data_IF_997841567781
#
_entry.id   IF_997841567781
#
_cell.length_a   1.000
_cell.length_b   1.000
_cell.length_c   1.000
_cell.angle_alpha   90.00
_cell.angle_beta   90.00
_cell.angle_gamma   90.00
#
_symmetry.space_group_name_H-M   'P 1'
#
loop_
_entity.id
_entity.type
_entity.pdbx_description
1 polymer ?
#
# COMPACT_ATOMS: atom_id res chain seq x y z
N UNK A 1 11.25 -19.91 36.96
CA UNK A 1 12.10 -19.52 35.84
C UNK A 1 11.73 -18.34 35.05
N UNK A 2 13.15 -17.03 35.07
CA UNK A 2 12.98 -16.15 34.77
C UNK A 2 12.70 -15.97 33.10
N UNK A 3 11.53 -15.05 32.86
CA UNK A 3 11.96 -15.04 31.43
C UNK A 3 13.15 -14.38 30.62
N UNK A 4 13.53 -14.36 29.75
CA UNK A 4 14.63 -13.72 28.91
C UNK A 4 14.02 -12.60 28.71
N UNK A 5 15.11 -11.25 29.33
CA UNK A 5 14.73 -9.91 29.32
C UNK A 5 14.33 -9.77 27.67
N UNK A 6 13.60 -9.18 26.73
CA UNK A 6 13.77 -9.03 25.22
C UNK A 6 14.76 -7.92 25.20
N UNK A 7 15.87 -7.90 24.59
CA UNK A 7 16.60 -7.09 24.60
C UNK A 7 15.59 -6.09 23.36
N UNK A 8 15.97 -5.25 23.07
CA UNK A 8 14.61 -4.04 22.29
C UNK A 8 15.79 -4.14 21.24
N UNK A 9 15.11 -4.37 20.19
CA UNK A 9 16.20 -4.86 18.96
C UNK A 9 14.70 -4.01 17.91
N UNK A 10 15.42 -3.00 17.28
CA UNK A 10 14.64 -1.86 16.28
C UNK A 10 13.54 -3.19 15.45
N UNK A 11 14.33 -3.88 14.82
CA UNK A 11 13.42 -4.72 13.69
C UNK A 11 12.21 -5.45 14.42
N UNK A 12 11.09 -5.33 13.79
CA UNK A 12 9.61 -5.90 14.00
C UNK A 12 9.92 -7.47 14.11
N UNK A 13 10.69 -8.40 13.77
CA UNK A 13 11.21 -9.83 13.80
C UNK A 13 12.56 -10.04 14.08
N UNK A 14 13.04 -9.79 13.00
CA UNK A 14 14.74 -9.56 13.34
C UNK A 14 15.05 -9.06 11.74
N UNK A 15 16.74 -8.45 12.21
CA UNK A 15 17.22 -8.14 11.22
C UNK A 15 17.24 -9.17 9.48
N UNK A 16 17.35 -10.26 9.78
CA UNK A 16 17.49 -10.44 8.71
C UNK A 16 16.20 -10.93 7.84
N UNK A 17 14.94 -11.42 8.84
CA UNK A 17 13.87 -11.01 7.95
C UNK A 17 13.24 -9.97 7.68
N UNK A 18 13.44 -9.10 8.25
CA UNK A 18 13.12 -7.50 7.76
C UNK A 18 13.31 -7.32 6.49
N UNK A 19 15.07 -7.67 6.87
CA UNK A 19 16.24 -7.13 5.19
C UNK A 19 15.37 -7.91 4.50
N UNK A 20 15.44 -9.10 4.23
CA UNK A 20 14.34 -9.87 3.09
C UNK A 20 13.01 -9.53 2.59
N UNK A 21 12.48 -9.69 3.64
CA UNK A 21 11.21 -9.58 3.34
C UNK A 21 10.65 -8.33 3.02
N UNK A 22 10.67 -7.25 4.06
CA UNK A 22 10.02 -5.83 4.06
C UNK A 22 11.02 -4.92 3.32
N UNK A 23 12.55 -4.66 3.32
CA UNK A 23 13.28 -3.68 2.96
C UNK A 23 13.59 -4.00 1.27
N UNK A 24 14.32 -5.19 1.32
CA UNK A 24 14.94 -5.58 0.00
C UNK A 24 13.88 -5.89 -1.21
N UNK A 25 12.51 -6.12 -1.56
CA UNK A 25 11.94 -6.17 -2.39
C UNK A 25 11.63 -5.43 -3.83
N UNK A 26 11.90 -3.84 -3.13
CA UNK A 26 12.22 -2.57 -4.14
C UNK A 26 13.03 -2.72 -4.90
N UNK A 27 14.36 -2.69 -3.82
CA UNK A 27 15.21 -2.65 -4.12
C UNK A 27 15.57 -4.21 -5.35
N UNK A 28 15.44 -5.07 -4.99
CA UNK A 28 15.64 -6.45 -6.28
C UNK A 28 14.74 -6.37 -7.14
N UNK A 29 13.35 -5.27 -7.06
CA UNK A 29 12.38 -5.57 -8.27
C UNK A 29 13.17 -4.24 -9.37
N UNK A 30 13.88 -3.30 -9.16
CA UNK A 30 14.59 -2.45 -9.42
C UNK A 30 16.21 -2.32 -10.09
N UNK A 31 17.01 -3.72 -9.20
CA UNK A 31 17.90 -4.55 -9.66
C UNK A 31 17.81 -5.13 -11.17
N UNK A 32 16.45 -6.04 -11.01
CA UNK A 32 16.13 -6.64 -11.92
C UNK A 32 15.70 -5.82 -13.05
N UNK A 33 14.98 -4.69 -13.10
CA UNK A 33 14.79 -3.59 -14.04
C UNK A 33 16.21 -3.03 -14.98
N UNK A 34 17.27 -2.60 -13.84
CA UNK A 34 18.27 -2.25 -14.14
C UNK A 34 19.20 -3.01 -15.15
N UNK A 35 19.31 -4.31 -15.04
CA UNK A 35 19.70 -5.52 -15.63
C UNK A 35 18.89 -5.87 -16.93
N UNK A 36 17.62 -5.82 -17.19
CA UNK A 36 17.02 -5.93 -17.87
C UNK A 36 17.35 -4.99 -19.48
N UNK A 37 17.25 -5.65 -20.70
CA UNK A 37 17.89 -4.99 -21.85
C UNK A 37 17.06 -3.56 -22.47
N UNK A 38 17.76 -2.71 -22.88
CA UNK A 38 17.00 -1.18 -23.17
C UNK A 38 16.10 -1.41 -23.52
N UNK A 39 15.25 -2.76 -24.83
CA UNK A 39 14.61 -3.06 -25.56
C UNK A 39 13.26 -3.09 -24.38
N UNK A 40 13.62 -3.79 -23.31
CA UNK A 40 12.52 -4.44 -22.91
C UNK A 40 12.25 -3.73 -21.11
N UNK A 41 13.25 -2.45 -21.15
CA UNK A 41 12.92 -0.74 -20.44
C UNK A 41 11.57 -0.28 -20.53
N UNK A 42 11.68 -0.38 -22.27
CA UNK A 42 10.77 0.94 -22.92
C UNK A 42 10.15 0.25 -23.36
N UNK A 43 8.23 -0.21 -23.27
CA UNK A 43 7.56 -1.07 -24.35
C UNK A 43 6.41 0.25 -23.98
N UNK A 44 5.86 0.63 -24.27
CA UNK A 44 4.27 1.45 -24.07
C UNK A 44 3.46 -0.04 -24.40
N UNK A 45 3.70 -0.87 -24.78
CA UNK A 45 2.58 -2.46 -25.31
C UNK A 45 2.58 -3.22 -23.66
N UNK A 46 1.58 -3.55 -23.07
CA UNK A 46 1.62 -4.09 -21.91
C UNK A 46 0.24 -4.85 -21.89
N UNK A 47 0.58 -6.46 -22.74
CA UNK A 47 -1.13 -7.17 -23.08
C UNK A 47 -2.10 -7.43 -21.97
N UNK A 48 -3.08 -7.03 -22.64
CA UNK A 48 -3.78 -7.07 -21.68
C UNK A 48 -4.05 -8.53 -19.97
N UNK A 49 -3.34 -9.82 -20.80
CA UNK A 49 -3.57 -11.10 -19.81
C UNK A 49 -2.11 -10.58 -18.53
N UNK A 50 -0.97 -9.65 -19.38
CA UNK A 50 -0.22 -9.34 -18.25
C UNK A 50 -0.69 -8.26 -16.91
N UNK A 51 -1.22 -7.46 -17.81
CA UNK A 51 -2.06 -6.84 -16.84
C UNK A 51 -2.96 -7.44 -15.69
N UNK A 52 -3.95 -8.07 -16.15
CA UNK A 52 -4.85 -8.75 -15.00
C UNK A 52 -3.73 -9.56 -14.14
N UNK A 53 -2.98 -10.28 -15.25
CA UNK A 53 -1.84 -11.24 -13.76
C UNK A 53 -1.28 -10.26 -13.04
N UNK A 54 -0.07 -9.35 -13.54
CA UNK A 54 0.00 -8.25 -12.76
C UNK A 54 -0.66 -7.50 -11.59
N UNK A 55 -1.24 -6.63 -12.39
CA UNK A 55 -1.71 -5.72 -11.56
C UNK A 55 -2.98 -6.21 -10.82
N UNK A 56 -3.76 -6.35 -11.79
CA UNK A 56 -5.13 -6.87 -11.16
C UNK A 56 -5.28 -8.00 -9.85
N UNK A 57 -4.28 -9.15 -10.49
CA UNK A 57 -4.22 -10.37 -9.14
C UNK A 57 -3.13 -10.12 -8.31
N UNK A 58 -1.91 -9.39 -8.83
CA UNK A 58 -0.84 -9.43 -7.64
C UNK A 58 -0.78 -7.78 -6.95
N UNK A 59 -0.19 -6.95 -7.91
CA UNK A 59 -0.69 -5.75 -7.16
C UNK A 59 -1.98 -5.54 -6.18
N UNK A 60 -3.22 -5.99 -6.56
CA UNK A 60 -4.41 -5.44 -6.08
C UNK A 60 -4.54 -6.64 -5.11
N UNK A 61 -3.51 -8.08 -4.79
CA UNK A 61 -3.92 -8.96 -4.07
C UNK A 61 -4.31 -8.68 -2.38
N UNK A 62 -3.60 -7.61 -2.10
CA UNK A 62 -3.92 -7.07 -0.59
C UNK A 62 -5.44 -6.09 -0.55
N UNK A 63 -5.74 -5.84 -1.66
CA UNK A 63 -7.62 -5.26 -1.70
C UNK A 63 -8.16 -6.45 -1.26
N UNK A 64 -8.15 -7.72 -1.70
CA UNK A 64 -9.01 -9.08 -2.20
C UNK A 64 -8.76 -9.26 -0.37
N UNK A 65 -8.19 -9.80 -0.17
CA UNK A 65 -7.45 -9.88 1.58
C UNK A 65 -8.78 -8.72 2.10
N UNK A 66 -9.20 -7.37 2.21
CA UNK A 66 -9.93 -7.12 3.31
C UNK A 66 -11.74 -7.42 2.54
N UNK A 67 -11.97 -8.54 1.41
CA UNK A 67 -12.97 -8.93 1.33
C UNK A 67 -13.57 -10.10 2.46
N UNK A 68 -12.00 -10.99 2.44
CA UNK A 68 -12.16 -11.83 3.54
C UNK A 68 -12.34 -11.52 4.88
N UNK A 69 -11.62 -10.46 5.19
CA UNK A 69 -12.02 -9.77 6.73
C UNK A 69 -13.27 -9.06 7.03
N UNK A 70 -14.08 -9.19 5.82
CA UNK A 70 -15.56 -7.94 5.99
C UNK A 70 -16.75 -8.76 5.39
N UNK A 71 -16.31 -8.87 4.33
CA UNK A 71 -17.59 -9.54 3.73
C UNK A 71 -17.47 -10.78 3.80
N UNK A 72 -16.70 -11.27 4.08
CA UNK A 72 -17.13 -13.45 3.97
C UNK A 72 -16.73 -13.88 5.54
N UNK A 73 -16.72 -12.52 6.60
CA UNK A 73 -17.18 -12.62 7.81
C UNK A 73 -18.49 -12.58 8.28
N UNK A 74 -18.96 -12.69 8.88
CA UNK A 74 -20.44 -13.19 9.18
C UNK A 74 -20.91 -12.02 10.24
N UNK A 75 -19.57 -11.80 10.93
CA UNK A 75 -20.17 -11.30 12.34
C UNK A 75 -19.42 -9.33 11.84
N UNK A 76 -18.98 -9.30 11.10
CA UNK A 76 -18.32 -8.18 10.32
C UNK A 76 -18.98 -7.78 9.58
N UNK A 77 -19.94 -8.50 8.59
CA UNK A 77 -20.75 -7.93 7.73
C UNK A 77 -21.85 -7.67 8.20
N UNK A 78 -22.35 -8.13 8.98
CA UNK A 78 -23.35 -7.54 9.79
C UNK A 78 -23.15 -6.26 10.92
N UNK A 79 -21.93 -5.95 11.68
CA UNK A 79 -21.83 -5.22 12.24
C UNK A 79 -21.53 -3.60 11.31
N UNK A 80 -20.83 -4.06 10.07
CA UNK A 80 -20.53 -2.91 9.13
C UNK A 80 -21.44 -2.76 7.69
N UNK A 81 -22.37 -3.35 7.90
CA UNK A 81 -23.42 -3.90 7.26
C UNK A 81 -23.73 -2.40 5.66
N UNK A 82 -23.80 -1.43 6.55
CA UNK A 82 -24.06 0.10 5.79
C UNK A 82 -22.67 0.61 4.87
N UNK A 83 -21.41 0.51 6.01
CA UNK A 83 -20.21 0.75 5.09
C UNK A 83 -19.80 0.09 4.09
N UNK A 84 -20.20 -0.97 3.97
CA UNK A 84 -19.76 -2.20 3.38
C UNK A 84 -20.66 -1.98 2.05
N UNK A 85 -22.08 -1.78 2.14
CA UNK A 85 -22.92 -1.40 0.76
C UNK A 85 -22.15 -0.10 0.52
N UNK A 86 -22.40 1.25 0.99
CA UNK A 86 -22.53 2.18 0.80
C UNK A 86 -21.43 3.09 -0.16
N UNK A 87 -20.15 2.65 0.86
CA UNK A 87 -19.03 2.67 0.50
C UNK A 87 -18.66 2.75 -1.40
N UNK A 88 -18.63 1.26 -1.49
CA UNK A 88 -18.45 1.14 -2.89
C UNK A 88 -19.28 1.30 -3.95
N UNK A 89 -20.74 2.17 -3.21
CA UNK A 89 -21.91 3.04 -4.46
C UNK A 89 -21.30 4.02 -4.18
N UNK A 90 -21.16 4.56 -3.35
CA UNK A 90 -20.73 6.04 -3.37
C UNK A 90 -19.44 6.27 -3.97
N UNK A 91 -18.18 5.23 -4.01
CA UNK A 91 -17.37 5.19 -5.07
C UNK A 91 -17.12 5.12 -6.26
N UNK A 92 -18.00 4.34 -6.64
CA UNK A 92 -18.96 4.03 -8.15
C UNK A 92 -19.06 5.16 -8.37
N UNK A 93 -20.86 5.85 -8.12
CA UNK A 93 -21.24 6.76 -8.35
C UNK A 93 -20.43 8.25 -8.54
N UNK A 94 -19.43 8.35 -7.61
CA UNK A 94 -18.12 9.62 -7.65
C UNK A 94 -17.06 9.29 -8.48
N UNK A 95 -16.95 7.91 -8.80
CA UNK A 95 -16.14 7.72 -10.38
C UNK A 95 -17.11 7.89 -11.66
N UNK A 96 -18.67 7.05 -11.59
CA UNK A 96 -19.00 8.15 -12.49
C UNK A 96 -19.08 9.72 -12.93
N UNK A 97 -18.98 10.31 -12.18
CA UNK A 97 -19.37 11.50 -11.81
C UNK A 97 -17.94 12.32 -12.13
N UNK A 98 -16.85 11.58 -12.26
CA UNK A 98 -16.00 12.38 -12.64
C UNK A 98 -15.62 11.96 -14.09
N UNK A 99 -15.55 11.06 -14.16
CA UNK A 99 -15.52 10.05 -15.82
C UNK A 99 -16.50 11.25 -16.72
N UNK A 100 -17.56 11.21 -15.86
CA UNK A 100 -18.76 12.22 -17.11
C UNK A 100 -17.96 13.84 -17.42
N UNK A 101 -16.97 14.38 -16.03
CA UNK A 101 -16.02 15.40 -16.13
C UNK A 101 -15.55 15.45 -17.33
N UNK A 102 -14.81 14.05 -18.01
CA UNK A 102 -13.83 13.77 -18.79
C UNK A 102 -13.06 12.75 -18.40
N UNK A 103 -12.76 11.69 -19.63
CA UNK A 103 -11.51 10.93 -18.52
C UNK A 103 -10.26 11.42 -18.51
N UNK A 104 -9.92 12.23 -19.02
CA UNK A 104 -8.10 12.63 -18.29
C UNK A 104 -8.73 12.80 -16.82
N UNK A 105 -9.60 13.95 -16.46
CA UNK A 105 -10.25 14.47 -14.84
C UNK A 105 -9.93 13.21 -14.41
N UNK A 106 -10.47 12.27 -14.65
CA UNK A 106 -10.92 10.86 -13.92
C UNK A 106 -9.77 10.16 -13.62
N UNK A 107 -8.74 9.79 -14.56
CA UNK A 107 -7.35 9.55 -14.22
C UNK A 107 -6.68 10.23 -14.04
N UNK A 108 -6.51 11.76 -13.92
CA UNK A 108 -5.48 12.22 -13.12
C UNK A 108 -6.28 12.33 -11.36
N UNK A 109 -7.48 12.34 -11.35
CA UNK A 109 -7.98 12.64 -9.98
C UNK A 109 -7.64 10.89 -9.21
N UNK A 110 -7.88 9.79 -9.86
CA UNK A 110 -7.57 8.78 -9.70
C UNK A 110 -5.68 8.42 -9.27
N UNK A 111 -5.50 9.20 -10.30
CA UNK A 111 -3.89 9.27 -9.85
C UNK A 111 -3.23 9.73 -8.77
N UNK A 112 -3.69 11.02 -8.58
CA UNK A 112 -3.26 11.69 -7.13
C UNK A 112 -4.17 10.70 -6.00
N UNK A 113 -5.03 10.28 -6.00
CA UNK A 113 -5.55 9.18 -4.47
C UNK A 113 -4.62 8.37 -4.78
N UNK A 114 -4.28 7.55 -5.70
CA UNK A 114 -3.25 6.58 -5.72
C UNK A 114 -2.09 6.63 -4.93
N UNK A 115 -1.42 8.09 -5.57
CA UNK A 115 -0.10 8.57 -4.96
C UNK A 115 -0.16 8.86 -3.31
N UNK A 116 -1.31 9.45 -2.79
CA UNK A 116 -1.92 9.52 -1.52
C UNK A 116 -2.33 8.63 -0.73
N UNK A 117 -2.44 6.91 -1.58
CA UNK A 117 -2.94 6.03 -0.42
C UNK A 117 -1.35 5.59 -0.57
N UNK A 118 -0.59 5.47 -1.50
CA UNK A 118 0.84 4.65 -0.99
C UNK A 118 1.97 5.32 -0.31
N UNK A 119 1.51 6.46 -0.02
CA UNK A 119 2.63 7.30 1.13
C UNK A 119 1.79 6.89 2.10
N UNK A 120 0.66 6.88 2.29
CA UNK A 120 0.23 6.75 3.92
C UNK A 120 0.37 5.27 3.95
N UNK A 121 0.36 4.29 3.28
CA UNK A 121 1.59 2.82 3.23
C UNK A 121 2.60 3.27 3.95
N UNK A 122 3.26 3.69 3.67
CA UNK A 122 4.53 4.02 4.59
C UNK A 122 4.53 4.39 5.77
N UNK A 123 3.82 5.39 6.30
CA UNK A 123 3.65 5.82 7.97
C UNK A 123 3.17 5.11 8.86
N UNK A 124 2.70 3.96 8.08
CA UNK A 124 1.74 2.71 8.86
C UNK A 124 3.35 1.79 9.49
N UNK A 125 4.27 1.10 7.95
CA UNK A 125 5.74 0.74 8.74
C UNK A 125 6.52 1.25 9.76
N UNK A 126 6.55 2.92 9.48
CA UNK A 126 7.58 4.08 10.65
C UNK A 126 7.01 4.00 11.64
N UNK A 127 5.47 3.77 11.54
CA UNK A 127 4.65 3.38 13.10
C UNK A 127 5.01 2.16 13.88
N UNK A 128 5.03 0.70 13.49
CA UNK A 128 5.51 -0.03 13.51
C UNK A 128 6.80 -0.29 14.04
N UNK A 129 7.66 0.54 13.16
CA UNK A 129 9.32 0.31 13.92
C UNK A 129 9.54 1.21 14.83
N UNK A 130 9.10 2.20 15.10
CA UNK A 130 8.85 2.87 16.14
C UNK A 130 8.31 2.99 17.18
N UNK A 131 6.96 1.71 17.36
CA UNK A 131 6.68 1.12 18.57
C UNK A 131 6.69 0.94 20.07
N UNK A 132 8.18 0.81 19.98
CA UNK A 132 9.01 0.72 21.02
C UNK A 132 10.07 1.82 21.67
N UNK A 133 9.77 2.95 20.61
CA UNK A 133 10.85 4.08 20.67
C UNK A 133 10.34 5.40 22.03
N UNK A 134 11.23 5.45 22.53
CA UNK A 134 10.85 6.85 23.33
C UNK A 134 10.60 7.88 22.58
N UNK A 135 9.57 8.90 22.43
CA UNK A 135 9.49 9.89 21.30
C UNK A 135 10.48 10.85 22.29
N UNK A 136 11.33 11.27 20.96
CA UNK A 136 12.61 12.52 21.10
C UNK A 136 11.95 13.83 20.66
N UNK A 137 12.08 14.85 21.09
CA UNK A 137 11.76 15.84 20.32
C UNK A 137 12.16 15.84 18.64
N UNK A 138 10.90 16.36 18.27
CA UNK A 138 10.72 16.28 16.51
C UNK A 138 9.72 14.91 15.99
N UNK A 139 9.69 14.16 16.84
CA UNK A 139 8.81 12.87 16.48
C UNK A 139 7.90 12.96 15.41
N UNK A 140 7.22 14.34 15.08
CA UNK A 140 6.38 14.80 14.16
C UNK A 140 7.30 15.20 12.78
N UNK A 141 8.45 15.11 12.65
CA UNK A 141 9.35 15.18 11.48
C UNK A 141 9.00 14.16 10.69
N UNK A 142 9.34 12.45 10.89
CA UNK A 142 9.47 11.84 10.09
C UNK A 142 7.43 11.69 9.47
N UNK A 143 6.77 11.43 10.30
CA UNK A 143 5.58 11.90 9.30
C UNK A 143 5.29 13.15 8.61
N UNK A 144 5.80 13.97 8.67
CA UNK A 144 5.80 15.00 8.26
C UNK A 144 6.47 15.33 6.82
N UNK A 145 7.37 14.56 7.03
CA UNK A 145 8.29 13.88 5.79
C UNK A 145 8.14 13.08 4.60
N UNK A 146 7.07 12.51 5.03
CA UNK A 146 6.34 11.39 4.44
C UNK A 146 5.20 11.77 3.55
N UNK A 147 4.43 12.96 4.52
CA UNK A 147 3.20 13.36 3.98
C UNK A 147 3.44 14.64 2.92
N UNK A 148 4.91 15.30 3.26
CA UNK A 148 5.11 16.19 2.08
C UNK A 148 5.66 15.42 0.66
N UNK A 149 6.34 13.78 0.76
CA UNK A 149 6.73 13.37 -0.55
C UNK A 149 5.26 13.46 -1.22
N UNK A 150 4.22 13.83 -0.97
CA UNK A 150 3.43 14.19 -1.73
C UNK A 150 2.82 15.20 -3.03
N UNK A 151 3.87 16.40 -2.76
CA UNK A 151 3.47 17.65 -2.84
C UNK A 151 4.64 18.10 -3.93
#
# INVERSE_FOLDING_TARGET
>A
MPHPAFTPQPWLRSARYDGWFILAPPFLALAVVALLPATYRQSAAFPLLAWVGVVLLIDVAHVYGTLFQTYFDPAQRRRRRGLLLLVPLACYAGGVALHAAGGLVFWRALAYLAVFHFVRQQYGFLRLYARREVPLPGAWLPPALIYAATL
#
